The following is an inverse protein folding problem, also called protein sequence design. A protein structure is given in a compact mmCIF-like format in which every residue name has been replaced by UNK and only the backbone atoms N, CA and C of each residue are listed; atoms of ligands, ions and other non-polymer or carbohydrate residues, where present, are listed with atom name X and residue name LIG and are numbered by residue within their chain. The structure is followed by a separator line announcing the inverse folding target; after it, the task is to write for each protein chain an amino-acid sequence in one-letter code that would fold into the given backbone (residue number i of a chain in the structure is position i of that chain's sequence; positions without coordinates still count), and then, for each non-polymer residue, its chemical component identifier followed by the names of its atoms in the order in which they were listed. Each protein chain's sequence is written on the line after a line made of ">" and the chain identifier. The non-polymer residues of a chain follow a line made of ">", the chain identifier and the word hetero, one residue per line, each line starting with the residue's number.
data_IF_440512155005
#
_entry.id   IF_440512155005
#
_cell.length_a   1.000
_cell.length_b   1.000
_cell.length_c   1.000
_cell.angle_alpha   90.00
_cell.angle_beta   90.00
_cell.angle_gamma   90.00
#
_symmetry.space_group_name_H-M   'P 1'
#
loop_
_entity.id
_entity.type
_entity.pdbx_description
1 polymer ?
#
# COMPACT_ATOMS: atom_id res chain seq x y z
N UNK A 1 -33.41 46.65 -30.41
CA UNK A 1 -32.73 47.38 -29.21
C UNK A 1 -32.78 45.65 -28.26
N UNK A 2 -31.57 44.92 -28.39
CA UNK A 2 -31.87 43.48 -27.93
C UNK A 2 -30.36 43.69 -27.29
N UNK A 3 -30.40 43.45 -25.98
CA UNK A 3 -29.10 43.42 -24.92
C UNK A 3 -28.34 42.04 -24.54
N UNK A 4 -27.36 42.11 -24.90
CA UNK A 4 -26.10 40.73 -24.80
C UNK A 4 -26.52 39.70 -24.04
N UNK A 5 -26.34 38.59 -24.57
CA UNK A 5 -26.51 37.09 -23.37
C UNK A 5 -25.37 36.64 -22.75
N UNK A 6 -23.85 37.42 -23.28
CA UNK A 6 -22.56 36.53 -23.46
C UNK A 6 -21.69 36.69 -22.23
N UNK A 7 -22.72 36.80 -21.03
CA UNK A 7 -22.28 37.17 -19.95
C UNK A 7 -21.92 35.84 -18.71
N UNK A 8 -22.42 34.68 -18.95
CA UNK A 8 -21.98 33.74 -17.36
C UNK A 8 -21.60 32.42 -17.59
N UNK A 9 -20.00 32.51 -18.69
CA UNK A 9 -19.38 30.85 -18.48
C UNK A 9 -17.68 31.56 -18.03
N UNK A 10 -18.17 32.41 -17.26
CA UNK A 10 -16.75 32.69 -16.39
C UNK A 10 -16.71 32.54 -15.30
N UNK A 11 -17.69 31.90 -14.35
CA UNK A 11 -18.03 31.24 -12.70
C UNK A 11 -17.92 29.90 -12.63
N UNK A 12 -16.83 28.95 -12.64
CA UNK A 12 -16.94 27.57 -11.82
C UNK A 12 -15.28 27.12 -12.49
N UNK A 13 -14.17 28.20 -11.72
CA UNK A 13 -12.68 27.97 -11.99
C UNK A 13 -12.39 27.87 -9.97
N UNK A 14 -12.89 28.03 -9.46
CA UNK A 14 -12.89 27.99 -8.20
C UNK A 14 -12.91 26.17 -6.92
N UNK A 15 -13.41 25.18 -7.70
CA UNK A 15 -14.45 24.96 -6.28
C UNK A 15 -13.25 23.43 -6.43
N UNK A 16 -11.84 23.23 -7.04
CA UNK A 16 -11.31 21.94 -6.89
C UNK A 16 -10.27 21.72 -6.12
N UNK A 17 -9.73 22.97 -5.15
CA UNK A 17 -9.13 23.11 -4.04
C UNK A 17 -9.33 22.23 -3.04
N UNK A 18 -10.51 22.15 -2.57
CA UNK A 18 -10.58 21.44 -1.38
C UNK A 18 -10.80 19.96 -1.70
N UNK A 19 -10.97 19.43 -2.59
CA UNK A 19 -11.36 17.98 -2.88
C UNK A 19 -9.59 17.47 -3.09
N UNK A 20 -8.78 18.19 -3.40
CA UNK A 20 -7.38 18.26 -3.73
C UNK A 20 -6.83 17.88 -2.61
N UNK A 21 -7.12 18.73 -1.73
CA UNK A 21 -6.23 18.90 -0.27
C UNK A 21 -6.70 17.65 0.82
N UNK A 22 -8.07 17.28 0.49
CA UNK A 22 -8.69 16.11 1.42
C UNK A 22 -7.85 14.54 0.58
N UNK A 23 -7.77 14.79 -0.24
CA UNK A 23 -7.12 13.38 -1.19
C UNK A 23 -5.68 13.05 -0.61
N UNK A 24 -4.84 14.65 -1.10
CA UNK A 24 -3.42 15.00 -0.35
C UNK A 24 -3.45 14.33 0.88
N UNK A 25 -4.12 14.96 2.17
CA UNK A 25 -4.40 14.97 3.53
C UNK A 25 -4.31 13.17 3.86
N UNK A 26 -5.56 12.06 2.75
CA UNK A 26 -5.76 11.23 3.40
C UNK A 26 -4.19 10.04 2.50
N UNK A 27 -3.62 10.61 1.82
CA UNK A 27 -2.20 10.31 1.23
C UNK A 27 -1.18 9.89 2.57
N UNK A 28 -1.20 11.21 2.89
CA UNK A 28 -0.68 11.72 3.92
C UNK A 28 -0.54 11.00 5.65
N UNK A 29 -1.97 10.66 5.46
CA UNK A 29 -2.47 9.67 6.51
C UNK A 29 -1.90 7.97 6.48
N UNK A 30 -2.28 7.76 5.21
CA UNK A 30 -2.19 6.36 5.01
C UNK A 30 -0.73 5.72 5.37
N UNK A 31 0.16 6.88 4.15
CA UNK A 31 1.64 6.68 4.78
C UNK A 31 2.24 6.76 6.35
N UNK A 32 1.77 7.75 6.93
CA UNK A 32 1.97 7.99 8.40
C UNK A 32 1.45 6.33 8.97
N UNK A 33 0.47 6.06 9.25
CA UNK A 33 -0.04 5.13 9.54
C UNK A 33 0.43 3.78 9.30
N UNK A 34 0.78 3.67 7.93
CA UNK A 34 1.57 2.22 7.48
C UNK A 34 3.24 2.78 7.51
N UNK A 35 4.13 3.63 7.55
CA UNK A 35 5.30 3.61 7.85
C UNK A 35 5.15 3.87 9.26
N UNK A 36 4.72 4.31 9.94
CA UNK A 36 5.16 4.28 11.94
C UNK A 36 4.81 2.80 12.52
N UNK A 37 3.94 1.89 11.38
CA UNK A 37 3.11 0.81 12.87
C UNK A 37 4.50 -0.51 12.18
N UNK A 38 4.66 -0.06 10.99
CA UNK A 38 6.12 -1.07 10.11
C UNK A 38 7.16 -0.65 11.05
N UNK A 39 7.55 0.56 10.96
CA UNK A 39 8.76 0.60 11.70
C UNK A 39 8.27 0.21 13.22
N UNK A 40 7.70 0.44 14.00
CA UNK A 40 7.36 0.16 15.15
C UNK A 40 7.25 -1.86 15.31
N UNK A 41 6.62 -2.72 14.62
CA UNK A 41 6.32 -3.79 14.08
C UNK A 41 7.64 -4.25 14.07
N UNK A 42 9.19 -3.65 13.78
CA UNK A 42 10.17 -4.11 13.40
C UNK A 42 11.25 -4.03 14.85
N UNK A 43 10.54 -3.41 15.52
CA UNK A 43 11.37 -3.36 17.25
C UNK A 43 11.30 -4.67 17.94
N UNK A 44 12.80 -5.10 18.13
CA UNK A 44 13.17 -6.32 18.47
C UNK A 44 13.63 -5.98 20.20
N UNK A 45 13.34 -6.87 21.18
CA UNK A 45 14.00 -6.81 22.44
C UNK A 45 15.21 -7.75 22.38
N UNK A 46 15.97 -7.69 23.07
CA UNK A 46 17.21 -8.17 23.68
C UNK A 46 17.19 -10.15 24.12
N UNK A 47 15.66 -9.59 24.87
CA UNK A 47 15.01 -11.63 25.27
C UNK A 47 14.54 -11.82 24.20
N UNK A 48 14.27 -11.26 23.04
CA UNK A 48 13.28 -12.08 21.56
C UNK A 48 14.46 -12.69 21.24
N UNK A 49 15.69 -11.45 20.90
CA UNK A 49 17.19 -12.21 20.23
C UNK A 49 17.81 -13.52 20.88
N UNK A 50 17.23 -13.55 22.00
CA UNK A 50 17.75 -14.51 22.95
C UNK A 50 17.07 -15.64 23.30
N UNK A 51 15.68 -15.32 22.28
CA UNK A 51 14.93 -16.74 21.89
C UNK A 51 14.31 -16.84 23.13
N UNK A 52 13.67 -16.07 24.24
CA UNK A 52 13.31 -16.53 25.74
C UNK A 52 11.73 -15.42 25.54
N UNK A 53 11.22 -15.20 24.16
CA UNK A 53 10.46 -14.78 23.91
C UNK A 53 9.80 -15.54 22.49
N UNK A 54 9.80 -16.51 22.28
CA UNK A 54 9.98 -16.90 20.85
C UNK A 54 8.37 -16.87 20.20
N UNK A 55 7.49 -17.25 21.47
CA UNK A 55 6.00 -17.06 21.31
C UNK A 55 5.79 -15.64 20.56
N UNK A 56 5.99 -14.74 21.50
CA UNK A 56 5.56 -13.75 21.31
C UNK A 56 6.65 -13.35 20.16
N UNK A 57 7.50 -13.44 19.64
CA UNK A 57 8.20 -13.18 18.49
C UNK A 57 7.65 -13.61 17.39
N UNK A 58 6.76 -14.80 16.92
CA UNK A 58 5.49 -15.06 15.99
C UNK A 58 4.65 -14.24 15.47
N UNK A 59 4.09 -13.34 16.94
CA UNK A 59 2.88 -12.84 17.08
C UNK A 59 3.71 -11.38 16.09
N UNK A 60 4.90 -11.17 16.66
CA UNK A 60 5.35 -9.54 16.37
C UNK A 60 5.75 -9.71 14.75
N UNK A 61 6.20 -10.94 14.81
CA UNK A 61 7.05 -11.11 12.91
C UNK A 61 5.87 -11.20 11.90
N UNK A 62 4.87 -11.75 12.33
CA UNK A 62 3.48 -11.99 11.60
C UNK A 62 2.95 -10.30 11.64
N UNK A 63 3.05 -9.33 11.90
CA UNK A 63 2.37 -8.02 11.99
C UNK A 63 3.48 -7.07 11.15
N UNK A 64 4.80 -7.61 11.47
CA UNK A 64 5.58 -7.31 10.81
C UNK A 64 6.22 -7.61 9.04
N UNK A 65 5.87 -8.89 9.07
CA UNK A 65 5.49 -8.94 7.74
C UNK A 65 4.47 -8.94 7.06
N UNK A 66 3.55 -8.80 7.85
CA UNK A 66 2.04 -7.86 7.06
C UNK A 66 2.06 -6.45 6.82
N UNK A 67 2.44 -5.72 7.71
CA UNK A 67 3.13 -4.46 7.39
C UNK A 67 3.98 -4.02 6.25
N UNK A 68 4.72 -5.26 6.04
CA UNK A 68 6.08 -4.63 5.61
C UNK A 68 5.81 -5.75 4.25
N UNK A 69 4.94 -6.03 3.83
CA UNK A 69 4.34 -6.76 2.92
C UNK A 69 4.60 -6.06 1.13
N UNK A 70 5.30 -6.67 0.10
CA UNK A 70 4.83 -5.40 -0.67
C UNK A 70 3.72 -5.51 -1.65
N UNK A 71 2.38 -6.44 -1.23
CA UNK A 71 0.93 -6.25 -1.57
C UNK A 71 0.79 -4.62 -0.70
N UNK A 72 1.00 -4.50 0.40
CA UNK A 72 0.77 -3.57 1.32
C UNK A 72 1.40 -2.11 0.81
N UNK A 73 2.45 -2.00 0.44
CA UNK A 73 3.02 -0.89 -0.02
C UNK A 73 2.03 -0.22 -1.34
N UNK A 74 2.54 -1.80 -2.30
CA UNK A 74 2.07 -1.60 -3.62
C UNK A 74 0.35 -0.98 -3.70
N UNK A 75 -0.57 -0.84 -2.23
CA UNK A 75 -1.83 -0.74 -2.06
C UNK A 75 -1.78 1.43 -1.71
N UNK A 76 -0.85 1.37 -1.24
CA UNK A 76 -0.46 2.62 -0.77
C UNK A 76 -0.28 3.26 -2.33
N UNK A 77 0.72 3.05 -2.86
CA UNK A 77 0.48 3.40 -3.97
C UNK A 77 -0.37 3.34 -5.22
N UNK A 78 -1.45 2.39 -4.99
CA UNK A 78 -2.43 2.14 -6.10
C UNK A 78 -3.66 3.95 -5.32
N UNK A 79 -3.61 3.75 -4.10
CA UNK A 79 -4.78 4.97 -3.18
C UNK A 79 -4.53 6.24 -3.92
N UNK A 80 -2.85 6.35 -3.58
CA UNK A 80 -2.41 7.45 -4.14
C UNK A 80 -2.65 8.04 -5.10
N UNK A 81 -2.69 7.20 -6.19
CA UNK A 81 -3.00 7.21 -7.62
C UNK A 81 -4.37 7.55 -7.91
N UNK A 82 -5.26 6.44 -7.14
CA UNK A 82 -6.99 6.28 -6.79
C UNK A 82 -7.54 8.03 -6.30
N UNK A 83 -6.90 8.54 -5.02
CA UNK A 83 -7.12 10.13 -4.70
C UNK A 83 -6.57 10.98 -5.59
N UNK A 84 -6.07 10.83 -6.61
CA UNK A 84 -4.82 11.87 -6.96
C UNK A 84 -6.05 12.34 -8.64
N UNK A 85 -6.66 11.30 -9.40
CA UNK A 85 -7.52 11.41 -10.05
C UNK A 85 -7.02 11.63 -11.75
N UNK A 86 -5.58 11.86 -12.15
CA UNK A 86 -4.77 12.61 -12.84
C UNK A 86 -3.33 11.73 -13.12
N UNK A 87 -3.74 11.88 -14.71
CA UNK A 87 -2.42 10.61 -15.16
C UNK A 87 -1.30 10.65 -14.66
N UNK A 88 -0.56 12.54 -14.93
CA UNK A 88 0.79 12.81 -14.72
C UNK A 88 0.72 13.23 -12.92
N UNK A 89 -0.31 13.11 -11.69
CA UNK A 89 -0.33 13.22 -10.61
C UNK A 89 -0.62 11.97 -9.94
N UNK A 90 -1.05 10.95 -10.47
CA UNK A 90 -1.45 9.53 -9.64
C UNK A 90 -0.01 8.78 -10.03
N UNK A 91 0.50 9.20 -11.22
CA UNK A 91 2.03 8.31 -11.91
C UNK A 91 2.51 8.77 -10.43
N UNK A 92 3.15 10.06 -10.67
CA UNK A 92 4.31 10.99 -9.93
C UNK A 92 3.83 10.16 -7.80
N UNK A 93 2.30 10.79 -7.40
CA UNK A 93 1.86 10.25 -6.42
C UNK A 93 2.17 9.04 -6.14
N UNK A 94 2.07 8.16 -6.67
CA UNK A 94 2.48 6.60 -6.29
C UNK A 94 4.30 6.42 -5.62
N UNK A 95 4.88 7.11 -6.37
CA UNK A 95 6.09 7.13 -6.31
C UNK A 95 6.46 8.11 -5.02
N UNK A 96 5.94 9.38 -4.59
CA UNK A 96 6.22 10.20 -3.56
C UNK A 96 5.39 9.20 -2.46
N UNK A 97 4.24 8.98 -2.74
CA UNK A 97 3.40 7.79 -1.23
C UNK A 97 4.50 7.18 -0.89
N UNK A 98 4.99 6.25 -1.74
CA UNK A 98 6.12 5.13 -1.44
C UNK A 98 7.17 5.38 -0.82
N UNK A 99 8.15 6.75 -1.46
CA UNK A 99 9.23 7.12 -0.65
C UNK A 99 8.76 8.41 0.56
N UNK A 100 7.37 8.77 0.63
CA UNK A 100 7.04 9.50 2.04
C UNK A 100 7.38 7.96 3.14
N UNK A 101 6.21 6.74 2.87
CA UNK A 101 6.51 6.02 3.44
C UNK A 101 7.65 5.47 3.97
N UNK A 102 8.85 5.45 3.18
CA UNK A 102 9.73 5.07 3.75
C UNK A 102 10.48 5.73 4.80
N UNK A 103 10.37 7.29 3.85
CA UNK A 103 10.93 8.13 5.15
C UNK A 103 10.28 8.02 5.88
N UNK A 104 9.05 8.24 6.28
CA UNK A 104 8.65 7.87 7.70
C UNK A 104 9.01 6.63 8.32
N UNK A 105 8.93 5.30 7.91
CA UNK A 105 9.56 4.34 8.19
C UNK A 105 10.77 4.07 9.00
N UNK A 106 11.87 4.42 8.59
CA UNK A 106 13.32 4.57 8.56
C UNK A 106 13.51 5.67 9.73
N UNK A 107 12.90 6.67 9.04
CA UNK A 107 13.22 8.07 10.09
C UNK A 107 12.81 8.08 11.43
N UNK A 108 11.63 7.42 11.43
CA UNK A 108 11.24 7.80 12.60
C UNK A 108 11.70 6.01 13.14
N UNK A 109 11.81 5.28 12.87
CA UNK A 109 12.35 3.89 13.19
C UNK A 109 14.03 4.56 13.92
N UNK A 110 14.52 5.42 12.98
CA UNK A 110 15.92 6.02 13.82
C UNK A 110 16.22 6.87 14.80
N UNK A 111 14.84 7.62 15.05
CA UNK A 111 14.23 8.43 15.93
C UNK A 111 14.36 7.65 17.25
N UNK A 112 12.95 7.12 17.55
CA UNK A 112 13.20 5.62 17.97
C UNK A 112 13.83 4.70 18.34
N UNK A 113 15.46 4.74 18.09
CA UNK A 113 16.48 3.88 18.04
C UNK A 113 15.95 2.44 17.82
N UNK A 114 15.59 2.49 16.38
CA UNK A 114 14.91 0.60 15.91
C UNK A 114 16.27 0.58 15.41
N UNK A 115 16.76 1.45 14.55
CA UNK A 115 17.45 1.26 13.35
C UNK A 115 18.77 2.02 13.23
N UNK A 116 19.95 1.71 13.13
CA UNK A 116 20.99 2.11 12.69
C UNK A 116 21.21 3.60 11.94
N UNK A 117 22.32 4.03 12.48
CA UNK A 117 22.32 5.00 11.44
C UNK A 117 22.87 4.63 10.04
N UNK A 118 23.42 4.26 9.45
CA UNK A 118 23.55 3.43 8.12
C UNK A 118 22.09 3.09 7.45
N UNK A 119 21.14 3.02 8.25
CA UNK A 119 19.96 2.56 7.68
C UNK A 119 19.46 3.14 5.89
N UNK A 120 19.64 4.30 6.17
CA UNK A 120 19.05 5.30 4.76
C UNK A 120 20.00 4.50 3.32
N UNK A 121 21.47 4.19 3.73
CA UNK A 121 22.45 3.58 2.72
C UNK A 121 22.26 2.37 2.39
N UNK A 122 21.91 1.29 3.74
CA UNK A 122 21.79 0.07 3.85
C UNK A 122 20.92 -0.56 2.75
N UNK A 123 19.76 0.57 2.80
CA UNK A 123 18.16 0.15 2.02
C UNK A 123 18.17 1.29 0.78
N UNK A 124 18.96 1.57 0.19
CA UNK A 124 18.86 2.17 -1.18
C UNK A 124 18.23 1.73 -2.33
N UNK A 125 18.16 0.25 -2.47
CA UNK A 125 17.34 -0.66 -3.51
C UNK A 125 16.09 -0.56 -3.15
N UNK A 126 15.19 -0.32 -1.80
CA UNK A 126 13.75 0.19 -1.66
C UNK A 126 13.38 1.51 -1.90
N UNK A 127 14.56 2.38 -1.93
CA UNK A 127 14.09 4.07 -2.74
C UNK A 127 14.10 3.56 -3.97
N UNK A 128 15.33 2.95 -4.58
CA UNK A 128 14.80 2.62 -6.10
C UNK A 128 14.07 1.53 -6.37
N UNK A 129 13.48 0.95 -5.90
CA UNK A 129 12.50 -0.39 -6.18
C UNK A 129 10.58 0.71 -5.36
N UNK A 130 10.81 1.77 -4.38
CA UNK A 130 9.88 2.55 -4.26
C UNK A 130 9.48 3.73 -6.00
N UNK A 131 10.49 4.07 -6.41
CA UNK A 131 10.20 5.23 -7.04
C UNK A 131 9.38 4.03 -8.40
N UNK A 132 10.61 3.42 -8.70
CA UNK A 132 10.50 2.41 -10.18
C UNK A 132 8.77 1.28 -10.30
N UNK A 133 8.73 0.50 -9.10
CA UNK A 133 7.59 -0.17 -9.06
C UNK A 133 6.42 1.19 -8.41
N UNK A 134 6.27 1.74 -7.81
CA UNK A 134 5.19 2.40 -7.33
C UNK A 134 4.37 3.36 -8.06
N UNK A 135 5.07 4.05 -9.39
CA UNK A 135 4.63 4.66 -10.45
C UNK A 135 3.67 4.73 -11.30
N UNK A 136 3.97 3.09 -11.94
CA UNK A 136 3.57 2.54 -12.58
C UNK A 136 1.84 2.02 -11.59
N UNK A 137 2.18 1.41 -10.41
CA UNK A 137 1.17 1.28 -9.81
C UNK A 137 0.38 2.75 -9.02
N UNK A 138 0.75 3.35 -9.09
CA UNK A 138 0.12 5.32 -9.31
C UNK A 138 -0.57 5.14 -10.20
N UNK A 139 0.06 4.83 -11.29
CA UNK A 139 -1.06 5.09 -13.10
C UNK A 139 -2.28 4.07 -12.90
N UNK A 140 -1.75 2.81 -12.25
CA UNK A 140 -2.79 2.15 -11.98
C UNK A 140 -4.11 2.09 -10.62
N UNK A 141 -3.88 2.97 -9.85
CA UNK A 141 -4.86 3.37 -9.19
C UNK A 141 -5.44 4.63 -9.75
N UNK A 142 -5.38 5.14 -11.10
CA UNK A 142 -6.23 5.86 -11.36
C UNK A 142 -7.33 5.03 -12.43
N UNK A 143 -6.73 4.02 -12.63
CA UNK A 143 -7.93 3.07 -13.58
C UNK A 143 -8.88 2.18 -12.64
N UNK A 144 -8.73 2.59 -11.30
CA UNK A 144 -9.86 1.63 -10.43
C UNK A 144 -10.58 2.60 -10.53
N UNK A 145 -10.92 3.88 -10.77
CA UNK A 145 -11.89 4.38 -11.00
C UNK A 145 -13.08 3.99 -12.27
N UNK A 146 -12.24 3.38 -12.88
CA UNK A 146 -12.70 3.26 -14.57
C UNK A 146 -13.93 2.64 -14.03
N UNK A 147 -15.09 2.46 -15.16
CA UNK A 147 -16.07 1.42 -15.30
C UNK A 147 -15.05 -0.31 -16.20
N UNK A 148 -16.21 -1.11 -16.33
CA UNK A 148 -15.31 -2.48 -17.39
C UNK A 148 -14.48 -2.61 -16.93
N UNK A 149 -13.71 -3.33 -17.75
CA UNK A 149 -12.48 -4.76 -17.56
C UNK A 149 -11.64 -4.10 -17.41
N UNK A 150 -10.95 -2.82 -17.78
CA UNK A 150 -9.94 -2.15 -17.19
C UNK A 150 -9.39 -1.54 -15.91
N UNK A 151 -10.67 -1.26 -15.29
CA UNK A 151 -11.43 -0.68 -13.69
C UNK A 151 -11.33 -2.24 -12.96
N UNK A 152 -11.90 -3.11 -13.59
CA UNK A 152 -11.54 -4.72 -12.58
C UNK A 152 -10.55 -5.02 -12.64
N UNK A 153 -9.53 -5.26 -13.71
CA UNK A 153 -8.34 -5.51 -13.86
C UNK A 153 -7.67 -4.55 -12.88
N UNK A 154 -7.81 -3.45 -12.67
CA UNK A 154 -6.89 -2.01 -11.68
C UNK A 154 -7.39 -2.44 -10.20
N UNK A 155 -8.50 -3.06 -9.92
CA UNK A 155 -8.92 -3.37 -8.66
C UNK A 155 -8.70 -4.63 -8.05
N UNK A 156 -8.06 -5.72 -8.97
CA UNK A 156 -7.68 -6.92 -8.56
C UNK A 156 -6.32 -6.96 -8.59
N UNK A 157 -5.82 -5.94 -8.93
CA UNK A 157 -3.98 -5.84 -8.54
C UNK A 157 -3.69 -5.92 -6.91
N UNK A 158 -4.15 -5.38 -6.40
CA UNK A 158 -3.75 -5.63 -4.66
C UNK A 158 -4.04 -6.69 -4.39
N UNK A 159 -5.47 -7.23 -4.26
CA UNK A 159 -6.10 -8.40 -4.03
C UNK A 159 -5.14 -9.78 -4.99
N UNK A 160 -4.82 -9.43 -6.01
CA UNK A 160 -3.67 -10.49 -6.82
C UNK A 160 -2.45 -10.90 -6.44
N UNK A 161 -1.83 -9.60 -6.09
CA UNK A 161 -0.76 -9.74 -4.92
C UNK A 161 -0.73 -10.24 -3.97
N UNK A 162 -1.79 -9.78 -3.53
CA UNK A 162 -2.11 -10.88 -1.37
C UNK A 162 -2.32 -12.22 -1.87
N UNK A 163 -2.70 -13.10 -3.13
CA UNK A 163 -2.60 -14.35 -3.31
C UNK A 163 -0.94 -14.72 -3.79
N UNK A 164 -0.33 -14.15 -4.64
CA UNK A 164 0.57 -14.41 -5.08
C UNK A 164 2.09 -13.82 -4.34
N UNK A 165 2.03 -13.15 -3.32
CA UNK A 165 3.27 -12.96 -2.38
C UNK A 165 3.51 -13.97 -1.60
N UNK A 166 2.46 -14.80 -1.30
CA UNK A 166 2.93 -15.94 -0.51
C UNK A 166 4.06 -17.11 -1.16
N UNK A 167 3.48 -17.46 -2.22
CA UNK A 167 4.34 -18.54 -3.22
C UNK A 167 5.02 -17.71 -3.61
N UNK A 168 5.57 -16.30 -4.47
CA UNK A 168 6.96 -16.00 -5.21
C UNK A 168 7.88 -15.64 -3.60
N UNK A 169 7.07 -15.50 -2.45
CA UNK A 169 8.22 -15.29 -1.54
C UNK A 169 8.86 -16.75 0.16
N UNK A 170 7.99 -17.78 -0.60
CA UNK A 170 7.85 -19.26 -0.18
C UNK A 170 7.93 -19.13 1.25
N UNK A 171 6.34 -18.56 1.58
CA UNK A 171 6.36 -18.00 2.55
C UNK A 171 5.12 -19.35 3.28
N UNK A 172 4.45 -19.68 2.51
CA UNK A 172 3.58 -21.22 3.23
C UNK A 172 4.98 -22.78 3.13
N UNK A 173 6.32 -22.92 2.32
CA UNK A 173 7.04 -23.78 2.94
C UNK A 173 8.49 -22.98 3.25
N UNK A 174 9.03 -22.01 4.53
CA UNK A 174 9.56 -21.75 5.09
C UNK A 174 10.81 -23.05 4.92
N UNK A 175 12.00 -22.36 4.51
CA UNK A 175 13.38 -23.48 4.93
C UNK A 175 13.39 -24.07 6.10
N UNK A 176 13.93 -24.89 6.63
CA UNK A 176 14.13 -25.86 7.69
C UNK A 176 15.29 -24.81 8.74
N UNK A 177 16.33 -24.56 8.08
CA UNK A 177 17.16 -23.77 8.80
C UNK A 177 16.85 -22.70 9.41
N UNK A 178 15.79 -21.88 9.04
CA UNK A 178 15.21 -20.56 10.01
C UNK A 178 14.62 -21.11 11.90
N UNK A 179 14.86 -20.27 12.42
CA UNK A 179 14.26 -20.69 13.23
C UNK A 179 12.92 -20.78 13.71
N UNK A 180 12.13 -21.25 14.46
CA UNK A 180 10.91 -21.96 14.48
C UNK A 180 9.72 -20.65 14.74
N UNK A 181 10.17 -19.65 15.19
CA UNK A 181 8.66 -18.62 15.35
C UNK A 181 9.29 -17.68 13.69
N UNK A 182 10.46 -17.83 12.88
CA UNK A 182 10.33 -17.30 11.67
C UNK A 182 9.39 -17.85 10.99
N UNK A 183 9.80 -19.40 10.85
CA UNK A 183 8.84 -20.53 9.62
C UNK A 183 7.35 -20.16 10.11
N UNK A 184 7.06 -20.32 11.56
CA UNK A 184 5.46 -19.96 11.96
C UNK A 184 5.05 -18.50 11.30
N UNK A 185 5.40 -17.48 11.83
CA UNK A 185 5.22 -16.37 11.47
C UNK A 185 5.41 -16.16 9.35
N UNK A 186 5.90 -16.60 9.02
CA UNK A 186 5.77 -16.82 7.61
C UNK A 186 4.37 -17.41 7.31
N UNK A 187 4.70 -18.70 7.58
CA UNK A 187 3.17 -19.34 7.17
C UNK A 187 1.94 -18.70 7.59
N UNK A 188 1.68 -18.12 8.93
CA UNK A 188 0.65 -17.56 9.65
C UNK A 188 0.26 -16.64 8.48
N UNK A 189 1.65 -15.68 8.18
CA UNK A 189 1.57 -13.84 7.36
C UNK A 189 1.18 -14.11 5.65
N UNK A 190 1.61 -15.91 5.25
CA UNK A 190 0.91 -16.15 4.10
C UNK A 190 -0.44 -16.53 3.97
N UNK A 191 -0.31 -17.33 4.74
CA UNK A 191 -2.25 -17.65 4.59
C UNK A 191 -2.87 -16.64 5.18
N UNK A 192 -2.71 -15.25 6.06
CA UNK A 192 -3.79 -13.95 6.37
C UNK A 192 -3.62 -13.62 4.56
N UNK A 193 -2.65 -13.23 4.12
CA UNK A 193 -2.25 -12.69 2.39
C UNK A 193 -2.64 -13.46 1.94
N UNK A 194 -3.29 -15.29 1.76
CA UNK A 194 -4.18 -15.13 0.45
C UNK A 194 -5.63 -15.19 0.48
N UNK A 195 -5.91 -15.29 2.69
CA UNK A 195 -7.34 -15.48 2.17
C UNK A 195 -7.62 -13.75 1.90
N UNK A 196 -6.49 -12.93 2.68
CA UNK A 196 -7.08 -11.99 2.10
C UNK A 196 -7.69 -11.38 0.75
N UNK A 197 -6.23 -11.67 0.13
CA UNK A 197 -6.63 -11.73 -1.69
C UNK A 197 -7.67 -12.35 -1.87
N UNK A 198 -8.05 -13.70 -1.68
CA UNK A 198 -9.19 -13.98 -2.18
C UNK A 198 -10.58 -13.31 -1.72
N UNK A 199 -10.45 -13.06 -0.56
CA UNK A 199 -12.14 -12.07 -0.09
C UNK A 199 -11.90 -11.13 -1.05
N UNK A 200 -10.92 -10.24 -1.28
CA UNK A 200 -10.50 -9.09 -2.25
C UNK A 200 -11.23 -9.11 -2.92
N UNK A 201 -10.80 -10.36 -4.13
CA UNK A 201 -10.83 -11.11 -5.32
C UNK A 201 -12.48 -10.60 -5.38
N UNK A 202 -13.57 -11.56 -4.23
CA UNK A 202 -14.58 -11.91 -4.43
C UNK A 202 -14.96 -10.71 -4.53
N UNK A 203 -15.23 -10.17 -3.45
CA UNK A 203 -15.73 -8.36 -3.04
C UNK A 203 -15.51 -7.18 -4.59
N UNK A 204 -14.52 -7.55 -4.86
CA UNK A 204 -14.64 -6.73 -6.48
C UNK A 204 -15.37 -7.26 -7.37
N UNK A 205 -15.35 -8.31 -7.54
CA UNK A 205 -16.32 -9.06 -9.06
C UNK A 205 -17.25 -9.22 -8.64
N UNK A 206 -18.30 -9.36 -6.91
CA UNK A 206 -19.24 -9.24 -6.78
C UNK A 206 -19.99 -7.45 -6.67
N UNK A 207 -19.39 -6.30 -6.26
CA UNK A 207 -19.83 -5.26 -6.70
C UNK A 207 -19.88 -4.73 -8.24
N UNK A 208 -19.43 -5.34 -9.18
CA UNK A 208 -19.04 -5.21 -10.36
C UNK A 208 -19.98 -5.70 -11.17
N UNK A 209 -20.39 -7.14 -11.04
CA UNK A 209 -21.68 -7.57 -11.11
C UNK A 209 -22.67 -6.78 -10.55
N UNK A 210 -23.11 -6.72 -9.48
CA UNK A 210 -24.17 -5.61 -8.78
C UNK A 210 -24.17 -4.70 -9.56
N UNK A 211 -23.72 -3.75 -10.40
CA UNK A 211 -23.46 -3.00 -10.60
C UNK A 211 -23.84 -3.25 -12.18
N UNK A 212 -23.61 -3.81 -13.16
CA UNK A 212 -24.48 -4.19 -14.00
C UNK A 212 -25.74 -4.68 -14.27
N UNK A 213 -26.14 -5.57 -12.50
CA UNK A 213 -27.54 -5.82 -12.92
C UNK A 213 -28.72 -5.00 -12.54
N UNK A 214 -27.97 -3.31 -12.17
CA UNK A 214 -28.96 -2.27 -11.64
C UNK A 214 -28.45 -1.12 -12.62
N UNK A 215 -28.25 -1.43 -14.20
CA UNK A 215 -28.15 -0.51 -15.61
C UNK A 215 -28.38 -1.17 -16.32
N UNK A 216 -29.24 -2.33 -16.34
CA UNK A 216 -30.30 -3.36 -17.20
C UNK A 216 -31.82 -3.01 -16.87
#
# INVERSE_FOLDING_TARGET
>A
MKRDGRGSRLRNAGSGKPVLWRGVRQIVTVCLVVGVLSAVSNWTSTAELSGQLNAYSVVRKTVSKLLNSGTVWAAVAVFAGYRLRRPFPSALGGGVAAELTLVIHYGFGRMAGIYPDTIWRDNLVWFYAGVLLCVPLGMSGLLVARGGRTGIAARLLVPVGAVAEPQLLHMLSPPQLLPWPERWSSMISGVILVVAGLAGTVIVLWRTRGSSRRAA
#
